data_IF_949030769107
#
_entry.id   IF_949030769107
#
_cell.length_a   1.000
_cell.length_b   1.000
_cell.length_c   1.000
_cell.angle_alpha   90.00
_cell.angle_beta   90.00
_cell.angle_gamma   90.00
#
_symmetry.space_group_name_H-M   'P 1'
#
loop_
_entity.id
_entity.type
_entity.pdbx_description
1 polymer ?
#
# COMPACT_ATOMS: atom_id res chain seq x y z
N UNK A 1 12.68 -5.59 -3.31
CA UNK A 1 13.91 -5.79 -4.04
C UNK A 1 14.63 -4.09 -3.85
N UNK A 2 15.76 -3.86 -3.72
CA UNK A 2 16.05 -2.70 -3.21
C UNK A 2 16.99 -2.33 -4.21
N UNK A 3 17.29 -0.96 -5.25
CA UNK A 3 16.89 -0.39 -6.03
C UNK A 3 17.37 1.15 -5.68
N UNK A 4 18.37 1.32 -6.02
CA UNK A 4 18.88 2.75 -5.95
C UNK A 4 18.93 3.25 -7.07
N UNK A 5 18.54 4.23 -7.73
CA UNK A 5 18.23 5.06 -9.21
C UNK A 5 18.22 6.43 -9.08
N UNK A 6 18.68 7.20 -8.34
CA UNK A 6 18.76 8.49 -8.90
C UNK A 6 17.88 9.45 -8.96
N UNK A 7 18.46 9.91 -10.32
CA UNK A 7 17.56 11.15 -10.57
C UNK A 7 16.01 11.27 -11.12
N UNK A 8 15.38 9.52 -11.28
CA UNK A 8 13.78 9.44 -11.93
C UNK A 8 12.69 9.78 -10.48
N UNK A 9 13.24 10.47 -9.88
CA UNK A 9 12.02 10.29 -8.68
C UNK A 9 10.51 10.64 -8.90
N UNK A 10 10.11 11.33 -10.35
CA UNK A 10 8.37 11.60 -9.73
C UNK A 10 8.05 10.15 -10.34
N UNK A 11 8.67 9.41 -11.23
CA UNK A 11 8.06 8.51 -11.97
C UNK A 11 8.00 7.10 -11.02
N UNK A 12 8.92 6.67 -10.74
CA UNK A 12 9.52 5.65 -10.17
C UNK A 12 8.38 5.49 -8.39
N UNK A 13 8.34 6.67 -8.07
CA UNK A 13 6.87 6.47 -6.95
C UNK A 13 5.96 6.19 -7.05
N UNK A 14 5.79 6.30 -8.51
CA UNK A 14 4.12 5.57 -9.18
C UNK A 14 4.30 4.13 -9.86
N UNK A 15 5.36 3.43 -9.77
CA UNK A 15 5.54 2.43 -9.60
C UNK A 15 5.60 1.71 -8.68
N UNK A 16 6.19 2.31 -7.46
CA UNK A 16 6.36 1.79 -5.79
C UNK A 16 4.78 1.36 -5.71
N UNK A 17 4.33 2.11 -5.82
CA UNK A 17 3.21 2.72 -5.20
C UNK A 17 1.94 1.88 -5.87
N UNK A 18 2.01 2.09 -7.35
CA UNK A 18 1.28 0.71 -7.79
C UNK A 18 1.60 -0.51 -7.81
N UNK A 19 2.70 -1.24 -7.31
CA UNK A 19 2.98 -2.67 -6.95
C UNK A 19 2.33 -2.73 -5.67
N UNK A 20 2.70 -1.77 -4.32
CA UNK A 20 2.64 -2.18 -3.36
C UNK A 20 1.07 -1.96 -2.97
N UNK A 21 0.08 -0.97 -3.96
CA UNK A 21 -1.09 -0.89 -3.73
C UNK A 21 -2.01 -1.76 -3.91
N UNK A 22 -1.50 -2.68 -5.11
CA UNK A 22 -2.00 -3.94 -5.26
C UNK A 22 -1.35 -5.15 -4.83
N UNK A 23 -0.20 -5.07 -3.87
CA UNK A 23 -0.01 -6.15 -3.10
C UNK A 23 -0.76 -5.93 -1.50
N UNK A 24 -1.32 -4.92 -1.35
CA UNK A 24 -2.09 -4.78 0.10
C UNK A 24 -3.59 -5.35 -0.50
N UNK A 25 -4.03 -4.88 -1.71
CA UNK A 25 -5.19 -5.38 -2.35
C UNK A 25 -5.11 -6.84 -2.05
N UNK A 26 -4.51 -7.50 -2.38
CA UNK A 26 -4.22 -8.98 -2.48
C UNK A 26 -4.10 -9.50 -1.35
N UNK A 27 -3.41 -8.85 -0.25
CA UNK A 27 -3.12 -9.43 0.93
C UNK A 27 -4.35 -9.15 1.65
N UNK A 28 -5.05 -8.26 1.56
CA UNK A 28 -6.96 -8.22 2.14
C UNK A 28 -7.38 -9.80 2.05
N UNK A 29 -7.05 -10.16 0.35
CA UNK A 29 -7.70 -11.77 0.12
C UNK A 29 -6.89 -12.76 0.95
N UNK A 30 -5.59 -12.74 0.66
CA UNK A 30 -5.09 -13.91 1.52
C UNK A 30 -5.15 -13.98 2.65
N UNK A 31 -5.48 -12.99 3.49
CA UNK A 31 -5.60 -13.03 5.19
C UNK A 31 -7.34 -13.51 4.96
N UNK A 32 -8.43 -13.37 4.76
CA UNK A 32 -9.88 -14.21 4.04
C UNK A 32 -9.70 -15.27 4.15
N UNK A 33 -8.93 -16.14 2.75
CA UNK A 33 -8.80 -17.44 2.49
C UNK A 33 -7.82 -18.14 3.86
N UNK A 34 -6.85 -17.65 4.54
CA UNK A 34 -5.71 -18.36 5.06
C UNK A 34 -6.46 -18.12 6.50
N UNK A 35 -7.42 -17.71 7.05
CA UNK A 35 -7.86 -17.87 8.21
C UNK A 35 -9.31 -18.09 8.32
N UNK A 36 -9.62 -19.42 8.53
CA UNK A 36 -10.70 -20.05 8.25
C UNK A 36 -11.85 -19.57 9.64
N UNK A 37 -13.10 -19.48 9.67
CA UNK A 37 -13.51 -18.98 10.66
C UNK A 37 -13.31 -17.35 11.62
N UNK A 38 -12.69 -16.93 10.26
CA UNK A 38 -12.22 -15.49 10.80
C UNK A 38 -13.58 -14.18 10.74
N UNK A 39 -13.37 -13.69 12.18
CA UNK A 39 -14.75 -13.05 12.97
C UNK A 39 -15.17 -12.00 11.52
N UNK A 40 -16.42 -11.85 11.48
CA UNK A 40 -17.17 -11.65 10.63
C UNK A 40 -16.91 -9.68 10.22
N UNK A 41 -16.65 -9.21 11.59
CA UNK A 41 -16.15 -7.22 11.31
C UNK A 41 -14.91 -7.44 10.81
N UNK A 42 -13.69 -8.28 10.93
CA UNK A 42 -12.30 -8.45 10.56
C UNK A 42 -12.86 -8.90 9.10
N UNK A 43 -13.72 -9.48 8.47
CA UNK A 43 -13.59 -9.79 7.40
C UNK A 43 -14.52 -9.12 5.89
N UNK A 44 -15.60 -8.27 6.82
CA UNK A 44 -16.09 -7.05 6.26
C UNK A 44 -14.83 -5.84 6.09
N UNK A 45 -14.15 -5.83 7.00
CA UNK A 45 -13.03 -4.85 7.23
C UNK A 45 -12.12 -4.71 6.10
N UNK A 46 -11.63 -6.25 5.94
CA UNK A 46 -10.44 -6.47 4.68
C UNK A 46 -11.40 -6.53 3.50
N UNK A 47 -12.42 -6.44 3.46
CA UNK A 47 -13.20 -6.37 1.81
C UNK A 47 -13.57 -4.62 1.60
N UNK A 48 -13.77 -3.63 2.54
CA UNK A 48 -13.94 -2.61 2.71
C UNK A 48 -12.38 -2.15 2.23
N UNK A 49 -11.66 -2.66 2.89
CA UNK A 49 -9.66 -2.03 2.75
C UNK A 49 -9.70 -2.56 0.74
N UNK A 50 -9.83 -3.93 0.66
CA UNK A 50 -9.24 -4.26 -0.81
C UNK A 50 -10.04 -3.52 -1.52
N UNK A 51 -11.52 -3.06 -1.74
CA UNK A 51 -12.17 -2.22 -2.61
C UNK A 51 -11.31 -0.71 -2.57
N UNK A 52 -11.16 -0.55 -1.38
CA UNK A 52 -10.56 1.15 -1.12
C UNK A 52 -9.09 0.68 -1.86
N UNK A 53 -7.83 0.21 -2.15
CA UNK A 53 -6.94 -0.23 -1.76
C UNK A 53 -6.69 -0.38 -3.70
N UNK A 54 -7.68 -1.37 -4.24
CA UNK A 54 -7.72 -1.29 -5.60
C UNK A 54 -8.62 0.19 -5.91
N UNK A 55 -9.01 0.82 -5.48
CA UNK A 55 -9.52 2.02 -5.78
C UNK A 55 -8.42 2.55 -6.19
N UNK A 56 -7.57 2.82 -5.32
CA UNK A 56 -6.68 3.61 -5.37
C UNK A 56 -5.03 3.56 -6.10
N UNK A 57 -5.19 1.86 -6.51
CA UNK A 57 -4.51 1.25 -7.52
C UNK A 57 -4.71 1.87 -9.02
N UNK A 58 -5.89 1.99 -9.32
CA UNK A 58 -6.86 2.01 -10.46
C UNK A 58 -5.95 3.67 -10.04
N UNK A 59 -6.43 4.65 -9.44
CA UNK A 59 -5.72 6.21 -9.39
C UNK A 59 -4.30 6.25 -10.15
N UNK A 60 -3.67 5.10 -9.43
CA UNK A 60 -1.78 5.57 -9.21
C UNK A 60 -1.84 4.97 -11.05
N UNK A 61 -1.72 4.22 -11.73
CA UNK A 61 -2.37 3.18 -13.04
C UNK A 61 -2.49 4.78 -14.25
N UNK A 62 -3.45 5.44 -13.70
CA UNK A 62 -3.76 6.69 -14.33
C UNK A 62 -2.81 7.75 -14.41
N UNK A 63 -2.06 7.99 -12.83
CA UNK A 63 -1.32 8.92 -12.78
C UNK A 63 -0.10 8.47 -13.64
N UNK A 64 0.17 7.56 -14.07
CA UNK A 64 1.29 6.69 -14.84
C UNK A 64 1.35 6.83 -16.11
N UNK A 65 0.00 6.60 -16.59
CA UNK A 65 -0.45 7.12 -17.82
C UNK A 65 -0.37 8.64 -18.39
N UNK A 66 -1.08 9.31 -17.92
CA UNK A 66 -1.20 11.23 -17.59
C UNK A 66 0.45 11.02 -17.50
N UNK A 67 1.54 10.55 -17.17
CA UNK A 67 2.64 10.83 -17.11
C UNK A 67 3.54 10.37 -18.56
N UNK A 68 3.20 9.19 -18.91
CA UNK A 68 3.94 8.45 -19.91
C UNK A 68 3.08 9.59 -21.28
N UNK A 69 1.96 9.77 -21.50
CA UNK A 69 1.51 10.69 -22.57
C UNK A 69 1.85 11.93 -22.44
N UNK A 70 2.47 12.80 -21.35
CA UNK A 70 3.02 14.01 -21.74
C UNK A 70 4.80 13.56 -22.14
N UNK A 71 5.34 12.96 -22.63
CA UNK A 71 6.40 12.70 -23.20
C UNK A 71 7.38 12.67 -22.06
N UNK A 72 6.72 12.08 -20.82
CA UNK A 72 7.98 12.23 -19.45
C UNK A 72 7.89 13.82 -18.95
N UNK A 73 7.26 14.86 -20.02
CA UNK A 73 7.52 16.42 -18.92
C UNK A 73 6.28 16.58 -18.28
N UNK A 74 6.98 16.09 -16.71
CA UNK A 74 5.76 17.08 -16.10
C UNK A 74 5.84 17.96 -15.80
N UNK A 75 4.74 18.92 -15.89
CA UNK A 75 4.44 19.90 -15.29
C UNK A 75 4.52 19.89 -13.70
N UNK A 76 4.90 20.96 -12.27
CA UNK A 76 4.49 21.57 -11.60
C UNK A 76 3.33 20.68 -10.79
N UNK A 77 2.37 21.40 -11.41
CA UNK A 77 1.29 20.79 -11.17
C UNK A 77 0.75 19.49 -11.20
N UNK A 78 1.16 18.79 -12.08
CA UNK A 78 1.28 16.78 -12.08
C UNK A 78 1.76 16.76 -11.42
N UNK A 79 3.64 17.17 -10.66
CA UNK A 79 4.19 16.78 -10.04
C UNK A 79 3.37 16.67 -8.46
N UNK A 80 2.81 17.65 -8.03
CA UNK A 80 2.32 18.26 -6.83
C UNK A 80 1.16 16.72 -6.87
N UNK A 81 0.51 16.54 -7.59
CA UNK A 81 -0.66 16.01 -7.51
C UNK A 81 -0.48 14.49 -7.01
N UNK A 82 0.82 14.18 -7.94
CA UNK A 82 1.70 12.86 -7.71
C UNK A 82 1.96 12.94 -6.24
N UNK A 83 2.65 14.04 -5.68
CA UNK A 83 3.02 13.87 -4.15
C UNK A 83 1.95 13.95 -3.24
N UNK A 84 0.52 14.43 -3.41
CA UNK A 84 -0.64 14.27 -2.31
C UNK A 84 -0.90 12.40 -2.75
N UNK A 85 -0.90 11.99 -3.75
CA UNK A 85 -0.95 10.87 -4.00
C UNK A 85 -0.44 9.98 -3.79
N UNK A 86 0.68 10.36 -3.03
CA UNK A 86 1.71 9.75 -2.46
C UNK A 86 1.73 9.59 -1.03
N UNK A 87 1.64 10.87 -0.69
CA UNK A 87 0.90 10.75 0.72
C UNK A 87 -0.43 9.64 1.58
N UNK A 88 -1.49 10.02 0.53
CA UNK A 88 -2.38 9.60 0.41
C UNK A 88 -2.09 7.90 0.23
N UNK A 89 -1.77 7.46 -0.55
CA UNK A 89 -1.10 5.81 -0.55
C UNK A 89 -0.41 5.67 0.97
N UNK A 90 0.37 6.34 1.39
CA UNK A 90 1.27 6.26 2.71
C UNK A 90 0.46 6.08 3.99
N UNK A 91 -0.52 7.03 3.91
CA UNK A 91 -1.69 6.83 4.94
C UNK A 91 -2.54 5.80 5.01
N UNK A 92 -2.77 5.55 3.75
CA UNK A 92 -3.64 4.04 3.21
C UNK A 92 -2.82 2.91 3.75
N UNK A 93 -1.54 2.84 3.89
CA UNK A 93 -0.87 1.65 4.14
C UNK A 93 -0.55 1.70 5.75
N UNK A 94 -0.71 2.62 6.20
CA UNK A 94 -0.45 2.81 7.95
C UNK A 94 -1.82 2.23 8.46
N UNK A 95 -3.29 2.70 7.94
CA UNK A 95 -4.31 2.36 8.07
C UNK A 95 -4.62 0.72 7.82
N UNK A 96 -3.83 0.30 6.78
CA UNK A 96 -4.09 -0.89 6.68
C UNK A 96 -3.20 -1.90 7.94
N UNK A 97 -1.99 -1.46 8.12
CA UNK A 97 -0.84 -1.95 8.97
C UNK A 97 -2.00 -2.17 10.43
N UNK A 98 -2.89 -0.72 10.38
CA UNK A 98 -3.52 -1.27 12.00
C UNK A 98 -4.28 -2.28 12.10
N UNK A 99 -5.04 -2.26 10.33
CA UNK A 99 -6.28 -3.30 10.73
C UNK A 99 -5.32 -4.61 10.82
N UNK A 100 -3.97 -4.95 10.18
CA UNK A 100 -3.56 -6.00 10.12
C UNK A 100 -3.23 -6.71 12.21
N UNK A 101 -2.76 -4.76 12.40
CA UNK A 101 -2.16 -5.58 13.82
C UNK A 101 -3.58 -6.01 14.56
N UNK A 102 -4.59 -5.19 14.83
CA UNK A 102 -6.05 -5.69 15.33
C UNK A 102 -6.29 -7.26 14.75
N UNK A 103 -6.50 -7.62 13.87
CA UNK A 103 -6.56 -8.63 13.46
C UNK A 103 -5.60 -10.12 14.07
N UNK A 104 -4.34 -9.53 13.93
CA UNK A 104 -3.09 -10.22 14.42
C UNK A 104 -3.26 -10.76 16.15
N UNK A 105 -3.85 -9.44 17.08
CA UNK A 105 -4.02 -9.43 17.99
C UNK A 105 -5.25 -9.75 19.09
N UNK A 106 -6.29 -9.67 18.19
CA UNK A 106 -7.87 -9.68 18.78
C UNK A 106 -8.85 -10.77 18.19
N UNK A 107 -8.38 -11.21 16.96
CA UNK A 107 -8.83 -12.03 16.41
C UNK A 107 -8.38 -13.30 16.74
N UNK A 108 -10.12 -14.43 17.68
CA UNK A 108 -9.67 -15.35 18.27
C UNK A 108 -9.49 -16.81 17.00
N UNK A 109 -9.59 -16.25 15.75
CA UNK A 109 -9.20 -17.33 14.67
C UNK A 109 -7.43 -17.22 14.66
N UNK A 110 -7.14 -16.16 14.32
CA UNK A 110 -6.17 -15.77 14.48
C UNK A 110 -5.10 -16.07 15.70
N UNK A 111 -5.25 -16.13 16.95
CA UNK A 111 -4.70 -16.86 18.08
C UNK A 111 -4.21 -17.73 18.54
N UNK A 112 -4.95 -18.99 17.63
CA UNK A 112 -5.00 -19.97 17.58
C UNK A 112 -3.90 -20.48 16.38
N UNK A 113 -3.81 -19.84 15.72
CA UNK A 113 -3.15 -20.27 14.22
C UNK A 113 -1.75 -19.84 13.81
N UNK A 114 -0.77 -20.09 13.88
CA UNK A 114 0.23 -20.26 14.04
C UNK A 114 0.95 -19.39 12.69
N UNK A 115 0.24 -19.71 11.44
CA UNK A 115 0.94 -19.84 10.15
C UNK A 115 -0.08 -18.48 10.21
N UNK A 116 -1.42 -17.93 10.15
CA UNK A 116 -1.84 -16.53 9.94
C UNK A 116 -0.82 -15.62 10.48
N UNK A 117 -0.42 -15.73 11.86
CA UNK A 117 0.64 -14.80 12.49
C UNK A 117 1.95 -14.29 11.87
N UNK A 118 2.25 -15.83 11.42
CA UNK A 118 3.75 -15.16 10.38
C UNK A 118 3.45 -14.76 9.26
N UNK A 119 1.77 -14.68 8.71
CA UNK A 119 1.92 -14.78 7.35
C UNK A 119 1.01 -12.97 7.78
N UNK A 120 0.63 -12.40 8.92
CA UNK A 120 0.12 -10.79 9.44
C UNK A 120 1.07 -10.02 9.23
N UNK A 121 2.12 -10.80 9.94
CA UNK A 121 3.70 -10.06 10.45
C UNK A 121 4.50 -10.11 9.35
N UNK A 122 4.39 -11.18 7.84
CA UNK A 122 5.09 -10.89 7.05
C UNK A 122 4.66 -9.51 6.36
N UNK A 123 3.34 -9.46 6.13
CA UNK A 123 2.45 -8.62 5.02
C UNK A 123 2.81 -7.04 6.13
N UNK A 124 2.69 -7.24 7.49
CA UNK A 124 2.91 -5.70 7.97
C UNK A 124 4.26 -5.06 7.61
N UNK A 125 5.62 -6.19 7.57
CA UNK A 125 6.48 -5.41 7.41
C UNK A 125 6.35 -5.15 6.02
N UNK A 126 6.13 -5.92 5.33
CA UNK A 126 5.84 -4.85 3.48
C UNK A 126 5.09 -4.43 3.66
N UNK A 127 4.32 -3.83 4.19
CA UNK A 127 3.81 -2.59 3.90
C UNK A 127 4.06 -1.78 4.59
N UNK A 128 5.06 -1.92 5.43
CA UNK A 128 6.22 -0.66 6.23
C UNK A 128 7.52 -0.52 5.48
N UNK A 129 7.83 -1.54 4.73
CA UNK A 129 8.47 -1.18 3.34
C UNK A 129 8.25 0.04 2.39
N UNK A 130 7.02 0.08 2.07
CA UNK A 130 6.39 1.24 1.56
C UNK A 130 6.43 2.32 1.86
N UNK A 131 5.90 2.15 3.17
CA UNK A 131 5.96 3.53 4.05
C UNK A 131 7.24 4.14 4.21
N UNK A 132 8.12 3.47 4.18
CA UNK A 132 9.89 3.89 4.49
C UNK A 132 9.93 4.16 3.01
N UNK A 133 9.63 4.16 1.75
CA UNK A 133 10.34 4.75 0.64
C UNK A 133 9.18 5.91 0.31
N UNK A 134 7.92 5.96 0.65
CA UNK A 134 7.16 7.01 0.32
C UNK A 134 7.60 8.09 1.09
N UNK A 135 8.25 8.25 2.74
CA UNK A 135 8.22 8.62 3.70
C UNK A 135 9.63 9.45 3.27
N UNK A 136 10.49 9.00 2.74
CA UNK A 136 11.94 9.09 2.03
C UNK A 136 11.73 10.36 1.14
N UNK A 137 10.87 9.93 -0.05
CA UNK A 137 10.63 10.79 -1.05
C UNK A 137 9.79 11.85 -0.35
N UNK A 138 8.83 12.09 0.57
CA UNK A 138 8.12 12.96 1.04
C UNK A 138 8.98 13.85 1.73
N UNK A 139 10.12 13.67 2.74
CA UNK A 139 10.86 14.19 3.49
C UNK A 139 11.80 15.08 2.52
N UNK A 140 12.83 14.44 1.76
CA UNK A 140 13.50 15.48 0.67
C UNK A 140 13.04 16.42 -0.14
N UNK A 141 11.78 16.26 -0.26
CA UNK A 141 11.72 17.42 -1.32
C UNK A 141 11.32 18.67 -0.10
N UNK A 142 11.14 18.61 1.26
CA UNK A 142 11.19 19.84 2.54
C UNK A 142 12.51 20.53 2.18
N UNK A 143 13.22 19.94 1.91
CA UNK A 143 15.03 20.75 2.38
C UNK A 143 14.85 21.89 0.68
#
# INVERSE_FOLDING_TARGET
MQFYYGQQMPLRILDEAEFWKHQEEEHTVVIRELVTGLEPEFVDALKKWEKALGETHQQVIRYIESVVRSGYQVSEQLQQQVMELVSYCLQQSEGFIQLCQQIKTHSAAVSSNHTAKVVLVHIIRESEYFIGIAQALLTSRQQ
#
